data_IF_006148151375
#
_entry.id   IF_006148151375
#
_cell.length_a   1.000
_cell.length_b   1.000
_cell.length_c   1.000
_cell.angle_alpha   90.00
_cell.angle_beta   90.00
_cell.angle_gamma   90.00
#
_symmetry.space_group_name_H-M   'P 1'
#
loop_
_entity.id
_entity.type
_entity.pdbx_description
1 polymer ?
#
# COMPACT_ATOMS: atom_id res chain seq x y z
N UNK A 1 -27.46 -0.65 -12.53
CA UNK A 1 -28.76 0.43 -12.85
C UNK A 1 -28.01 1.44 -12.32
N UNK A 2 -28.52 2.81 -13.19
CA UNK A 2 -27.70 4.19 -12.75
C UNK A 2 -29.46 5.21 -13.02
N UNK A 3 -29.71 4.95 -11.85
CA UNK A 3 -31.10 6.14 -11.43
C UNK A 3 -30.39 7.35 -11.67
N UNK A 4 -31.56 8.55 -12.20
CA UNK A 4 -31.34 9.84 -12.60
C UNK A 4 -32.12 10.76 -11.61
N UNK A 5 -32.12 10.07 -9.80
CA UNK A 5 -32.51 10.68 -8.92
C UNK A 5 -32.28 11.74 -8.86
N UNK A 6 -33.25 12.72 -8.39
CA UNK A 6 -32.71 14.77 -7.98
C UNK A 6 -32.70 14.76 -6.65
N UNK A 7 -32.95 14.13 -5.67
CA UNK A 7 -33.23 14.52 -4.30
C UNK A 7 -34.87 15.01 -4.16
N UNK A 8 -35.61 15.14 -4.93
CA UNK A 8 -36.25 15.90 -4.45
C UNK A 8 -37.69 15.41 -4.30
N UNK A 9 -37.55 14.24 -3.99
CA UNK A 9 -38.95 12.86 -3.28
C UNK A 9 -37.87 11.79 -2.92
N UNK A 10 -38.95 11.54 -1.40
CA UNK A 10 -37.93 9.67 -0.93
C UNK A 10 -38.64 9.08 -2.09
N UNK A 11 -37.68 8.10 -2.38
CA UNK A 11 -37.93 7.16 -3.51
C UNK A 11 -37.77 5.76 -2.52
N UNK A 12 -38.23 4.64 -3.16
CA UNK A 12 -37.68 2.91 -2.54
C UNK A 12 -37.55 1.98 -3.93
N UNK A 13 -36.69 1.67 -3.46
CA UNK A 13 -35.80 0.91 -4.40
C UNK A 13 -35.99 -0.79 -3.92
N UNK A 14 -36.46 -1.45 -4.73
CA UNK A 14 -36.62 -2.99 -4.56
C UNK A 14 -35.78 -3.91 -5.36
N UNK A 15 -35.01 -4.31 -5.24
CA UNK A 15 -34.06 -5.44 -5.60
C UNK A 15 -34.16 -6.68 -5.46
N UNK A 16 -35.02 -7.32 -6.72
CA UNK A 16 -35.27 -9.12 -7.02
C UNK A 16 -34.76 -9.52 -7.76
N UNK A 17 -34.31 -10.91 -8.03
CA UNK A 17 -33.22 -11.61 -8.91
C UNK A 17 -34.06 -12.26 -10.04
N UNK A 18 -33.28 -11.75 -10.89
CA UNK A 18 -34.06 -12.66 -12.33
C UNK A 18 -33.16 -13.30 -12.48
N UNK A 19 -33.95 -14.85 -12.98
CA UNK A 19 -33.12 -16.16 -13.51
C UNK A 19 -33.60 -16.85 -14.19
N UNK A 20 -33.09 -16.52 -15.17
CA UNK A 20 -33.55 -17.18 -16.91
C UNK A 20 -34.58 -16.24 -17.71
N UNK A 21 -33.92 -14.70 -17.58
CA UNK A 21 -35.44 -14.21 -17.99
C UNK A 21 -36.33 -13.63 -17.19
N UNK A 22 -36.63 -14.38 -15.79
CA UNK A 22 -37.89 -14.43 -15.78
C UNK A 22 -37.45 -14.28 -13.83
N UNK A 23 -38.26 -12.72 -13.29
CA UNK A 23 -38.39 -12.06 -12.27
C UNK A 23 -38.65 -13.43 -11.15
N UNK A 24 -37.93 -13.60 -10.37
CA UNK A 24 -38.46 -14.00 -8.67
C UNK A 24 -39.43 -13.64 -8.27
N UNK A 25 -40.13 -13.96 -7.74
CA UNK A 25 -41.15 -13.32 -6.60
C UNK A 25 -40.66 -12.61 -5.12
N UNK A 26 -39.25 -13.20 -5.05
CA UNK A 26 -38.56 -13.06 -3.57
C UNK A 26 -37.62 -11.53 -3.81
N UNK A 27 -38.15 -10.99 -2.56
CA UNK A 27 -37.40 -9.34 -2.82
C UNK A 27 -35.89 -9.61 -1.71
N UNK A 28 -34.88 -9.45 -2.84
CA UNK A 28 -33.45 -9.66 -2.00
C UNK A 28 -33.37 -8.36 -0.50
N UNK A 29 -33.75 -7.24 -1.32
CA UNK A 29 -33.58 -6.10 -0.48
C UNK A 29 -34.79 -4.65 -0.72
N UNK A 30 -34.58 -3.85 0.42
CA UNK A 30 -35.63 -2.66 -0.16
C UNK A 30 -34.51 -1.45 0.48
N UNK A 31 -34.11 -0.53 -0.37
CA UNK A 31 -33.70 0.49 0.40
C UNK A 31 -34.82 1.83 0.20
N UNK A 32 -34.91 2.92 0.66
CA UNK A 32 -35.45 4.25 1.06
C UNK A 32 -34.82 5.14 0.68
N UNK A 33 -34.27 5.84 -0.22
CA UNK A 33 -33.71 7.32 -0.53
C UNK A 33 -34.50 8.42 0.59
N UNK A 34 -34.04 8.95 1.46
CA UNK A 34 -34.79 9.78 2.13
C UNK A 34 -35.01 10.97 1.61
N UNK A 35 -35.87 12.20 1.65
CA UNK A 35 -35.90 13.76 0.88
C UNK A 35 -34.55 14.55 0.82
N UNK A 36 -33.99 14.59 -0.25
CA UNK A 36 -32.64 15.59 -0.24
C UNK A 36 -31.43 14.46 0.24
N UNK A 37 -32.12 13.31 -0.08
CA UNK A 37 -30.40 12.47 -0.10
C UNK A 37 -29.43 12.90 -0.78
N UNK A 38 -27.87 12.96 -0.62
CA UNK A 38 -26.83 13.37 -1.55
C UNK A 38 -27.02 12.20 -2.56
N UNK A 39 -26.84 13.49 -3.86
CA UNK A 39 -26.78 12.11 -4.55
C UNK A 39 -25.36 11.67 -5.73
N UNK A 40 -25.06 10.54 -5.65
CA UNK A 40 -23.84 9.83 -6.02
C UNK A 40 -22.56 10.26 -5.38
N UNK A 41 -22.77 10.76 -3.94
CA UNK A 41 -21.51 10.62 -3.14
C UNK A 41 -21.59 11.93 -2.14
N UNK A 42 -20.49 11.58 -1.38
CA UNK A 42 -20.75 11.74 -0.07
C UNK A 42 -19.17 12.80 0.11
N UNK A 43 -19.97 13.65 0.62
CA UNK A 43 -18.56 15.41 0.63
C UNK A 43 -17.95 15.40 2.36
N UNK A 44 -16.89 14.84 2.20
CA UNK A 44 -16.47 14.51 3.72
C UNK A 44 -14.95 15.38 3.44
N UNK A 45 -15.24 16.93 4.54
CA UNK A 45 -14.26 17.99 4.26
C UNK A 45 -12.86 17.90 4.97
N UNK A 46 -11.96 17.78 4.45
CA UNK A 46 -10.12 17.65 4.68
C UNK A 46 -9.61 18.78 5.73
N UNK A 47 -8.89 18.40 6.36
CA UNK A 47 -8.26 19.52 7.06
C UNK A 47 -6.66 19.65 6.01
N UNK A 48 -6.70 20.47 5.58
CA UNK A 48 -5.32 20.32 4.60
C UNK A 48 -4.05 20.94 5.41
N UNK A 49 -3.08 20.27 5.18
CA UNK A 49 -1.76 20.52 5.82
C UNK A 49 -1.48 21.77 5.72
N UNK A 50 -0.61 23.01 6.33
CA UNK A 50 0.07 23.76 6.34
C UNK A 50 1.19 23.76 5.17
N UNK A 51 1.42 24.76 3.88
CA UNK A 51 2.30 24.92 3.44
C UNK A 51 3.45 24.88 4.25
N UNK A 52 4.70 24.61 3.11
CA UNK A 52 6.15 24.60 3.92
C UNK A 52 6.98 25.18 2.83
N UNK A 53 8.47 24.94 2.93
CA UNK A 53 9.87 25.44 2.59
C UNK A 53 10.79 24.33 3.27
N UNK A 54 11.15 23.80 1.71
CA UNK A 54 12.54 23.11 1.63
C UNK A 54 13.66 23.60 2.32
N UNK A 55 14.46 22.69 2.81
CA UNK A 55 16.30 23.22 3.27
C UNK A 55 16.63 23.96 2.02
N UNK A 56 16.13 23.59 0.73
CA UNK A 56 16.91 24.48 -0.32
C UNK A 56 16.26 25.93 -0.94
N UNK A 57 14.74 26.27 0.15
CA UNK A 57 14.38 27.32 -0.53
C UNK A 57 12.72 26.99 -1.20
N UNK A 58 12.54 25.90 -2.00
CA UNK A 58 11.66 25.56 -2.28
C UNK A 58 10.69 25.72 -1.53
N UNK A 59 9.57 26.42 -2.11
CA UNK A 59 8.19 26.25 -1.42
C UNK A 59 6.98 24.91 -1.63
N UNK A 60 6.35 24.46 -0.83
CA UNK A 60 5.36 23.35 -1.15
C UNK A 60 4.28 23.07 -0.83
N UNK A 61 3.28 22.55 -1.26
CA UNK A 61 1.74 22.61 -0.68
C UNK A 61 1.74 21.41 -0.56
N UNK A 62 0.41 21.13 0.21
CA UNK A 62 -0.14 19.48 0.15
C UNK A 62 -1.67 19.57 -0.86
N UNK A 63 -0.83 18.31 -1.46
CA UNK A 63 -2.33 17.41 -2.02
C UNK A 63 -2.78 16.03 -1.34
N UNK A 64 -4.01 15.93 -1.86
CA UNK A 64 -4.44 14.52 -0.84
C UNK A 64 -3.56 13.53 -2.25
N UNK A 65 -3.79 12.12 -1.80
CA UNK A 65 -3.13 11.38 -2.17
C UNK A 65 -3.55 9.71 -2.10
N UNK A 66 -3.24 8.84 -1.81
CA UNK A 66 -3.81 7.54 -1.55
C UNK A 66 -4.45 7.60 -0.37
N UNK A 67 -5.80 7.05 -0.32
CA UNK A 67 -6.23 6.56 0.72
C UNK A 67 -6.67 5.26 1.09
N UNK A 68 -6.71 4.21 1.96
CA UNK A 68 -7.41 3.26 2.63
C UNK A 68 -8.49 3.41 3.50
N UNK A 69 -9.06 2.37 3.95
CA UNK A 69 -10.30 2.58 4.67
C UNK A 69 -10.13 1.51 6.06
N UNK A 70 -11.09 1.54 7.19
CA UNK A 70 -10.57 0.40 8.13
C UNK A 70 -11.50 1.00 8.98
N UNK A 71 -12.07 -0.33 10.11
CA UNK A 71 -12.98 0.09 10.96
C UNK A 71 -11.92 0.47 11.95
N UNK A 72 -11.61 1.40 12.50
CA UNK A 72 -10.50 2.02 13.65
C UNK A 72 -10.70 2.00 14.84
N UNK A 73 -11.86 1.80 15.12
CA UNK A 73 -12.41 2.19 16.57
C UNK A 73 -13.47 1.29 17.21
N UNK A 74 -13.74 -0.13 16.15
CA UNK A 74 -14.91 -0.94 16.02
C UNK A 74 -16.46 -0.50 16.35
N UNK A 75 -16.41 0.70 15.62
CA UNK A 75 -17.90 0.67 15.50
C UNK A 75 -18.78 0.26 14.62
N UNK A 76 -18.22 0.10 13.67
CA UNK A 76 -18.99 -0.41 12.68
C UNK A 76 -19.39 0.21 11.26
N UNK A 77 -18.59 1.44 11.67
CA UNK A 77 -18.15 2.82 10.23
C UNK A 77 -16.73 2.46 9.89
N UNK A 78 -16.70 2.96 8.76
CA UNK A 78 -15.25 2.82 8.30
C UNK A 78 -14.46 4.06 8.82
N UNK A 79 -13.52 4.38 8.97
CA UNK A 79 -12.74 6.01 8.82
C UNK A 79 -11.54 5.55 7.15
N UNK A 80 -11.33 7.01 6.67
CA UNK A 80 -10.62 7.19 5.76
C UNK A 80 -9.19 7.45 6.19
N UNK A 81 -7.84 6.47 6.12
CA UNK A 81 -6.70 6.48 6.51
C UNK A 81 -6.15 7.02 5.17
N UNK A 82 -6.15 8.59 5.22
CA UNK A 82 -5.55 9.78 3.43
C UNK A 82 -3.96 9.81 3.34
N UNK A 83 -3.03 9.84 3.19
CA UNK A 83 -1.95 9.92 2.55
C UNK A 83 -2.07 11.23 1.96
N UNK A 84 -1.18 12.24 2.47
CA UNK A 84 -0.82 13.75 1.77
C UNK A 84 0.30 13.62 1.05
N UNK A 85 0.59 14.21 0.20
CA UNK A 85 1.70 14.12 -0.85
C UNK A 85 1.84 15.76 -0.74
N UNK A 86 3.03 16.53 -0.26
CA UNK A 86 3.46 17.43 -0.53
C UNK A 86 3.93 17.81 -2.40
N UNK A 87 3.82 18.88 -2.74
CA UNK A 87 3.40 18.97 -4.34
C UNK A 87 4.40 18.83 -4.90
N UNK A 88 5.71 18.79 -4.24
CA UNK A 88 7.17 18.47 -4.86
C UNK A 88 7.60 16.82 -4.49
N UNK A 89 6.61 16.39 -4.47
CA UNK A 89 7.16 14.98 -4.33
C UNK A 89 8.39 14.61 -5.83
N UNK A 90 8.92 13.88 -5.49
CA UNK A 90 9.49 13.05 -6.61
C UNK A 90 9.74 11.83 -6.32
N UNK A 91 10.01 11.37 -8.23
CA UNK A 91 10.31 9.90 -8.31
C UNK A 91 11.48 9.38 -7.82
N UNK A 92 11.73 8.39 -7.70
CA UNK A 92 12.90 7.91 -7.42
C UNK A 92 14.09 8.17 -8.22
N UNK A 93 13.93 8.03 -9.30
CA UNK A 93 14.97 9.02 -10.29
C UNK A 93 15.51 10.47 -10.12
N UNK A 94 14.82 10.77 -10.10
CA UNK A 94 14.97 12.60 -9.64
C UNK A 94 15.25 12.90 -8.26
N UNK A 95 16.66 14.04 -8.71
CA UNK A 95 17.22 14.63 -7.05
C UNK A 95 16.25 15.72 -6.50
N UNK A 96 16.34 16.20 -5.47
CA UNK A 96 15.92 17.35 -4.75
C UNK A 96 14.88 16.75 -3.75
N UNK A 97 14.91 17.54 -2.60
CA UNK A 97 14.14 17.97 -1.51
C UNK A 97 12.88 17.31 -1.38
N UNK A 98 11.58 17.04 -0.76
CA UNK A 98 10.59 16.86 -0.88
C UNK A 98 10.26 17.77 0.80
N UNK A 99 8.81 17.75 0.61
CA UNK A 99 8.02 18.03 1.74
C UNK A 99 8.01 16.63 2.79
N UNK A 100 7.63 16.71 4.08
CA UNK A 100 7.21 15.40 5.09
C UNK A 100 5.74 15.03 3.79
N UNK A 101 5.83 13.67 3.84
CA UNK A 101 4.32 12.74 3.90
C UNK A 101 3.94 12.74 5.23
N UNK A 102 2.50 13.15 5.11
CA UNK A 102 1.52 13.11 6.18
C UNK A 102 0.90 11.83 5.73
N UNK A 103 -0.03 11.44 7.04
CA UNK A 103 -1.13 10.21 7.15
C UNK A 103 -1.60 10.83 8.03
N UNK A 104 -3.33 11.51 7.33
CA UNK A 104 -4.37 11.69 8.87
C UNK A 104 -5.34 10.52 8.33
N UNK A 105 -6.46 10.42 9.57
CA UNK A 105 -7.34 9.32 9.85
C UNK A 105 -8.32 10.70 9.93
N UNK A 106 -9.73 10.07 8.86
CA UNK A 106 -10.51 10.91 9.17
C UNK A 106 -12.05 9.66 9.01
N UNK A 107 -13.05 10.77 10.08
CA UNK A 107 -14.17 9.93 10.40
C UNK A 107 -15.16 10.64 8.92
N UNK A 108 -15.92 9.62 8.46
CA UNK A 108 -16.81 10.21 6.93
C UNK A 108 -17.78 11.22 7.40
N UNK A 109 -17.50 11.89 8.84
CA UNK A 109 -18.16 13.63 9.33
C UNK A 109 -17.04 14.53 8.66
N UNK A 110 -15.81 13.60 8.18
CA UNK A 110 -14.63 15.38 7.93
C UNK A 110 -13.49 15.09 9.55
N UNK A 111 -14.21 14.58 10.62
CA UNK A 111 -13.50 14.90 11.87
C UNK A 111 -11.74 14.13 11.59
N UNK A 112 -11.12 15.15 11.73
CA UNK A 112 -9.83 13.97 11.94
C UNK A 112 -9.45 13.74 12.98
N UNK A 113 -9.41 12.55 13.63
CA UNK A 113 -8.72 11.62 14.71
C UNK A 113 -7.66 12.54 15.27
N UNK A 114 -6.85 12.12 13.59
CA UNK A 114 -4.95 12.17 14.09
C UNK A 114 -4.55 12.13 12.67
N UNK A 115 -3.16 12.93 13.19
CA UNK A 115 -2.18 13.18 12.23
C UNK A 115 -0.60 12.35 12.84
N UNK A 116 -0.16 11.25 11.42
CA UNK A 116 1.37 11.22 11.70
C UNK A 116 2.13 11.68 10.72
N UNK A 117 2.98 12.54 11.25
CA UNK A 117 3.96 13.24 10.17
C UNK A 117 5.57 12.04 10.37
N UNK A 118 6.05 11.25 8.36
CA UNK A 118 6.95 10.77 8.64
C UNK A 118 7.92 11.04 8.82
N UNK A 119 8.16 12.70 8.93
CA UNK A 119 9.36 13.19 9.22
C UNK A 119 10.47 13.21 7.96
N UNK A 120 11.61 14.27 7.69
CA UNK A 120 12.23 14.47 6.94
C UNK A 120 13.09 13.07 6.21
N UNK A 121 13.60 11.97 6.89
CA UNK A 121 13.80 11.00 6.64
C UNK A 121 13.43 10.15 5.74
N UNK A 122 12.05 10.03 6.14
CA UNK A 122 11.43 9.31 4.57
C UNK A 122 10.67 10.15 3.80
N UNK A 123 11.41 9.94 2.27
CA UNK A 123 11.22 11.12 1.33
C UNK A 123 9.91 10.60 0.45
N UNK A 124 9.08 12.04 -0.29
CA UNK A 124 7.94 11.87 -0.40
C UNK A 124 8.04 11.64 -2.14
N UNK A 125 7.35 10.65 -2.74
CA UNK A 125 7.09 10.09 -4.08
C UNK A 125 6.25 8.85 -3.91
N UNK A 126 5.87 8.08 -5.51
CA UNK A 126 5.05 6.91 -5.71
C UNK A 126 5.35 5.60 -4.88
N UNK A 127 6.88 5.69 -4.64
CA UNK A 127 7.19 4.34 -4.26
C UNK A 127 7.74 4.66 -2.71
N UNK A 128 8.05 5.38 -2.13
CA UNK A 128 8.36 5.47 -0.92
C UNK A 128 7.64 4.70 0.24
N UNK A 129 6.48 5.39 0.33
CA UNK A 129 5.47 5.12 1.45
C UNK A 129 3.71 4.15 1.18
N UNK A 130 4.45 3.14 1.04
CA UNK A 130 3.21 2.29 1.02
C UNK A 130 2.81 1.51 2.57
N UNK A 131 1.55 1.89 2.71
CA UNK A 131 0.97 1.25 3.64
C UNK A 131 -0.42 0.86 4.17
N UNK A 132 -0.83 -0.26 4.79
CA UNK A 132 -1.32 -1.24 5.24
C UNK A 132 -2.30 -0.95 6.23
N UNK A 133 -4.17 -0.68 6.08
CA UNK A 133 -4.85 -0.72 6.72
C UNK A 133 -5.79 -1.63 6.99
N UNK A 134 -5.52 -2.89 7.99
CA UNK A 134 -6.41 -3.72 8.33
C UNK A 134 -6.49 -4.53 9.85
N UNK A 135 -7.45 -4.66 10.24
CA UNK A 135 -7.42 -5.50 11.47
C UNK A 135 -6.71 -6.76 11.40
N UNK A 136 -5.49 -6.84 11.58
CA UNK A 136 -4.28 -7.46 11.26
C UNK A 136 -4.44 -8.69 12.76
N UNK A 137 -4.83 -8.55 13.85
CA UNK A 137 -4.83 -9.72 15.01
C UNK A 137 -6.61 -9.50 15.11
N UNK A 138 -7.40 -9.37 14.53
CA UNK A 138 -8.34 -9.80 14.99
C UNK A 138 -9.69 -9.73 15.63
N UNK A 139 -8.76 -8.46 16.40
CA UNK A 139 -9.22 -7.48 17.24
C UNK A 139 -11.21 -6.87 17.20
N UNK A 140 -11.01 -6.61 15.98
CA UNK A 140 -12.32 -5.67 15.34
C UNK A 140 -12.11 -4.29 14.91
N UNK A 141 -10.84 -4.21 15.20
CA UNK A 141 -10.15 -3.12 15.32
C UNK A 141 -8.73 -2.93 14.34
N UNK A 142 -8.85 -2.17 13.34
CA UNK A 142 -7.82 -2.13 12.43
C UNK A 142 -6.60 -0.50 12.58
N UNK A 143 -5.52 -1.83 12.59
CA UNK A 143 -4.13 -1.44 12.57
C UNK A 143 -3.75 -0.83 11.60
N UNK A 144 -2.77 0.58 11.14
CA UNK A 144 -1.65 0.99 10.11
C UNK A 144 -0.49 -0.05 10.17
N UNK A 145 -0.02 -0.28 9.72
CA UNK A 145 1.46 -0.91 9.18
C UNK A 145 1.89 -0.46 8.15
N UNK A 146 3.56 0.38 8.31
CA UNK A 146 4.02 1.02 7.26
C UNK A 146 5.81 0.86 7.71
N UNK A 147 6.07 1.37 6.84
CA UNK A 147 7.65 2.20 6.96
C UNK A 147 8.05 3.04 7.35
N UNK A 148 8.67 3.38 8.60
CA UNK A 148 9.20 4.40 9.05
C UNK A 148 10.59 4.83 9.44
N UNK A 149 11.13 6.14 9.90
CA UNK A 149 12.67 6.25 10.19
C UNK A 149 12.49 7.13 11.05
N UNK A 150 14.01 7.27 11.50
CA UNK A 150 13.89 8.43 12.47
C UNK A 150 13.78 9.85 12.23
N UNK A 151 12.73 10.40 13.76
CA UNK A 151 12.26 11.45 13.18
C UNK A 151 10.90 11.62 12.56
N UNK A 152 10.00 10.16 12.22
CA UNK A 152 8.37 9.87 12.18
C UNK A 152 8.16 10.45 13.37
N UNK A 153 6.63 11.14 13.98
CA UNK A 153 6.14 11.38 14.48
C UNK A 153 5.01 10.71 14.13
N UNK A 154 4.58 10.02 15.41
CA UNK A 154 3.21 9.26 15.74
C UNK A 154 2.01 10.41 15.78
N UNK A 155 0.79 9.96 15.85
CA UNK A 155 -0.72 10.56 16.31
C UNK A 155 -0.78 10.93 17.20
N UNK A 156 0.33 10.78 18.47
CA UNK A 156 0.45 11.39 19.91
C UNK A 156 1.24 12.37 20.23
N UNK A 157 2.27 12.71 19.16
CA UNK A 157 2.95 13.54 18.97
C UNK A 157 4.21 12.56 19.60
N UNK A 158 4.40 11.74 19.59
CA UNK A 158 5.66 10.41 20.16
C UNK A 158 6.56 10.51 19.03
N UNK A 159 8.15 11.21 18.97
CA UNK A 159 8.77 10.68 18.08
C UNK A 159 9.13 9.17 17.72
N UNK A 160 9.19 8.72 17.27
CA UNK A 160 10.27 7.35 16.57
C UNK A 160 11.51 7.39 16.54
N UNK A 161 12.38 6.68 16.93
CA UNK A 161 13.87 6.57 16.78
C UNK A 161 14.40 8.07 17.40
N UNK A 162 15.38 8.32 16.51
CA UNK A 162 16.20 9.69 17.02
C UNK A 162 16.26 10.95 16.15
N UNK A 163 15.21 11.63 16.88
CA UNK A 163 14.67 13.36 16.57
C UNK A 163 15.23 14.07 15.75
N UNK A 164 16.66 14.10 16.02
CA UNK A 164 17.69 15.06 15.61
C UNK A 164 18.47 14.11 14.24
N UNK A 165 18.24 13.34 13.94
CA UNK A 165 19.20 12.45 12.87
C UNK A 165 18.13 13.39 11.86
N UNK A 166 19.02 13.43 10.60
CA UNK A 166 19.27 13.83 9.30
C UNK A 166 19.77 13.10 8.24
N UNK A 167 19.08 12.25 7.18
CA UNK A 167 19.97 11.31 6.64
C UNK A 167 20.05 11.67 4.72
N UNK A 168 19.34 12.95 5.04
CA UNK A 168 18.78 13.97 3.32
C UNK A 168 20.44 14.10 2.95
N UNK A 169 20.84 13.86 1.86
CA UNK A 169 22.11 14.14 1.26
C UNK A 169 22.20 15.86 0.81
N UNK A 170 22.71 16.23 1.51
CA UNK A 170 23.17 17.74 1.49
C UNK A 170 23.23 18.41 -0.45
N UNK A 171 23.91 17.83 -0.96
CA UNK A 171 24.95 17.39 -1.87
C UNK A 171 24.89 18.48 -2.72
N UNK A 172 25.84 18.62 -3.73
CA UNK A 172 25.90 19.00 -5.04
C UNK A 172 24.41 18.38 -6.12
N UNK A 173 24.28 19.05 -7.11
CA UNK A 173 23.06 18.67 -7.75
C UNK A 173 22.80 17.21 -7.69
N UNK A 174 23.57 16.31 -8.15
CA UNK A 174 23.56 14.77 -7.97
C UNK A 174 23.14 14.70 -6.08
N UNK A 175 22.16 13.79 -5.61
CA UNK A 175 21.71 13.01 -4.76
C UNK A 175 21.11 14.09 -3.65
N UNK A 176 21.11 15.32 -4.02
CA UNK A 176 21.06 16.34 -3.63
C UNK A 176 19.24 15.57 -2.72
N UNK A 177 18.49 15.72 -1.47
CA UNK A 177 17.63 15.34 -0.58
C UNK A 177 17.64 13.57 -0.62
N UNK A 178 18.33 13.06 -0.98
CA UNK A 178 18.13 11.50 -1.66
C UNK A 178 18.26 11.40 -0.31
N UNK A 179 18.12 9.95 0.39
CA UNK A 179 18.19 9.36 1.51
C UNK A 179 19.00 7.72 1.15
N UNK A 180 20.27 8.00 1.32
CA UNK A 180 21.25 6.99 0.70
C UNK A 180 21.67 6.25 2.07
N UNK A 181 21.85 6.21 2.93
CA UNK A 181 21.85 5.44 4.71
C UNK A 181 21.05 6.13 5.39
N UNK A 182 20.94 5.32 6.80
CA UNK A 182 20.37 5.81 7.81
C UNK A 182 19.63 4.76 8.07
N UNK A 183 18.97 4.97 9.48
CA UNK A 183 18.03 4.12 10.36
C UNK A 183 16.38 3.81 9.16
N UNK A 184 15.67 2.70 8.88
CA UNK A 184 14.24 2.57 8.61
C UNK A 184 13.75 1.57 9.43
N UNK A 185 12.52 1.42 9.66
CA UNK A 185 11.73 0.58 10.29
C UNK A 185 10.40 0.44 9.49
N UNK A 186 9.74 -0.62 10.76
CA UNK A 186 8.37 -1.24 10.17
C UNK A 186 8.17 -0.87 11.10
N UNK A 187 6.93 0.13 11.19
CA UNK A 187 5.60 -0.14 12.62
C UNK A 187 4.70 0.17 12.27
N UNK A 188 3.80 -0.36 13.25
CA UNK A 188 2.45 -0.96 13.72
C UNK A 188 2.08 0.21 14.17
N UNK A 189 0.39 1.00 14.20
CA UNK A 189 0.30 2.02 14.55
C UNK A 189 -1.11 1.29 15.09
N UNK A 190 -1.70 1.67 16.11
CA UNK A 190 -2.82 1.86 16.61
C UNK A 190 -3.80 2.29 15.75
N UNK A 191 -4.64 1.99 15.29
CA UNK A 191 -5.65 2.54 14.17
C UNK A 191 -6.92 3.39 15.16
N UNK A 192 -7.40 3.89 15.63
CA UNK A 192 -7.85 4.70 16.89
C UNK A 192 -7.39 5.44 17.02
N UNK A 193 -6.11 5.83 17.51
CA UNK A 193 -5.11 7.04 18.13
C UNK A 193 -3.90 7.33 17.43
N UNK A 194 -3.79 6.60 16.07
CA UNK A 194 -2.19 6.86 15.69
C UNK A 194 -0.68 6.72 16.37
N UNK A 195 -0.82 5.85 17.42
CA UNK A 195 0.39 5.92 18.48
C UNK A 195 0.64 4.36 18.28
N UNK A 196 2.01 5.01 17.74
CA UNK A 196 2.90 3.84 17.63
C UNK A 196 3.15 2.77 18.59
N UNK A 197 2.31 1.40 18.12
CA UNK A 197 2.66 -0.07 19.10
C UNK A 197 3.56 -0.25 19.07
N UNK A 198 4.29 -1.06 17.93
CA UNK A 198 5.52 -1.70 17.70
C UNK A 198 6.21 -1.27 16.68
N UNK A 199 7.79 -0.86 17.19
CA UNK A 199 8.58 -0.37 15.54
C UNK A 199 9.86 -1.42 16.09
N UNK A 200 9.91 -2.19 14.97
CA UNK A 200 11.27 -3.11 14.75
C UNK A 200 12.16 -2.54 13.49
N UNK A 201 13.12 -2.84 13.30
CA UNK A 201 14.12 -2.56 11.98
C UNK A 201 13.23 -2.78 11.09
N UNK A 202 13.48 -2.51 9.86
CA UNK A 202 12.62 -2.94 8.73
C UNK A 202 13.86 -3.70 7.56
N UNK A 203 12.99 -4.67 7.18
CA UNK A 203 13.17 -5.98 6.75
C UNK A 203 12.54 -6.06 5.13
N UNK A 204 14.08 -6.16 4.20
CA UNK A 204 14.89 -6.19 4.03
C UNK A 204 15.39 -5.15 4.41
N UNK A 205 16.74 -4.78 5.06
CA UNK A 205 18.00 -3.08 5.33
C UNK A 205 18.25 -3.13 4.18
N UNK A 206 18.13 -1.85 3.98
CA UNK A 206 18.86 -0.79 2.61
C UNK A 206 20.31 -1.79 2.69
N UNK A 207 21.26 -2.10 2.73
CA UNK A 207 22.80 -1.98 3.18
C UNK A 207 23.15 -1.72 1.75
N UNK A 208 24.05 -2.37 1.06
CA UNK A 208 24.89 -1.72 -0.10
C UNK A 208 23.51 -1.50 -1.41
N UNK A 209 23.83 -0.12 -1.84
CA UNK A 209 22.97 0.25 -2.73
C UNK A 209 23.45 -0.37 -3.43
N UNK A 210 24.24 -1.08 -4.55
CA UNK A 210 25.39 -1.57 -5.50
C UNK A 210 24.44 -2.74 -5.67
N UNK A 211 23.89 -3.71 -4.46
CA UNK A 211 23.11 -4.79 -4.42
C UNK A 211 21.88 -4.69 -4.85
N UNK A 212 21.20 -3.58 -4.80
CA UNK A 212 19.99 -3.63 -6.09
C UNK A 212 19.91 -2.40 -6.91
N UNK A 213 21.31 -2.45 -8.06
CA UNK A 213 21.26 -1.91 -9.52
C UNK A 213 21.78 -0.77 -9.09
N UNK A 214 21.69 0.38 -8.18
CA UNK A 214 22.25 1.57 -8.14
C UNK A 214 23.36 1.80 -6.98
N UNK A 215 23.80 3.37 -7.26
CA UNK A 215 23.97 3.57 -5.87
C UNK A 215 23.29 5.21 -5.27
N UNK A 216 22.19 5.44 -6.53
CA UNK A 216 21.48 6.46 -6.09
C UNK A 216 20.34 6.05 -5.09
N UNK A 217 19.73 5.13 -4.65
CA UNK A 217 19.14 4.66 -4.10
C UNK A 217 17.58 4.72 -4.61
N UNK A 218 17.72 4.31 -6.30
CA UNK A 218 16.66 4.77 -7.06
C UNK A 218 15.98 3.55 -7.21
N UNK A 219 17.01 2.32 -7.41
CA UNK A 219 16.30 0.84 -7.00
C UNK A 219 15.98 0.33 -5.93
N UNK A 220 16.82 0.62 -4.28
CA UNK A 220 16.80 0.53 -3.59
C UNK A 220 15.04 1.10 -2.70
N UNK A 221 15.08 2.04 -2.76
CA UNK A 221 13.85 2.68 -2.68
C UNK A 221 12.60 2.50 -3.73
N UNK A 222 12.26 1.45 -3.67
CA UNK A 222 10.77 0.96 -4.42
C UNK A 222 10.31 0.32 -3.80
N UNK A 223 9.63 0.46 -2.97
CA UNK A 223 8.69 -0.47 -2.11
C UNK A 223 7.29 -1.01 -2.60
N UNK A 224 6.78 -1.95 -1.99
CA UNK A 224 5.20 -2.45 -2.37
C UNK A 224 4.57 -2.99 -0.87
N UNK A 225 3.27 -3.26 -0.46
CA UNK A 225 3.21 -3.92 0.60
C UNK A 225 1.66 -4.23 0.08
N UNK A 226 0.99 -5.44 0.61
CA UNK A 226 0.14 -5.99 0.81
C UNK A 226 -0.67 -6.82 2.06
N UNK A 227 -1.79 -7.25 2.27
CA UNK A 227 -2.17 -8.14 3.42
C UNK A 227 -2.75 -8.79 2.51
N UNK A 228 -2.02 -10.61 3.19
CA UNK A 228 -2.22 -12.42 2.51
C UNK A 228 -2.75 -12.58 3.94
N UNK A 229 -3.48 -13.20 3.37
CA UNK A 229 -4.06 -14.81 3.91
C UNK A 229 -2.87 -15.71 4.16
N UNK A 230 -1.89 -15.72 4.52
CA UNK A 230 -1.16 -17.03 4.25
C UNK A 230 -0.73 -18.11 4.93
N UNK A 231 -2.31 -18.18 5.95
CA UNK A 231 -2.36 -19.70 6.60
C UNK A 231 -3.88 -19.97 6.30
N UNK A 232 -4.31 -19.06 5.04
CA UNK A 232 -6.08 -19.24 4.93
C UNK A 232 -6.79 -18.43 5.94
N UNK A 233 -6.29 -17.88 7.33
CA UNK A 233 -7.01 -17.63 8.29
C UNK A 233 -7.05 -16.16 8.70
N UNK A 234 -5.38 -15.99 8.89
CA UNK A 234 -5.03 -14.68 9.73
C UNK A 234 -4.46 -14.17 8.89
N UNK A 235 -4.53 -12.81 8.91
CA UNK A 235 -4.22 -11.79 8.19
C UNK A 235 -2.72 -11.20 8.30
N UNK A 236 -1.96 -11.66 7.27
CA UNK A 236 -0.08 -11.56 7.43
C UNK A 236 -0.17 -9.92 6.49
N UNK A 237 1.03 -9.12 7.01
CA UNK A 237 1.50 -7.84 6.35
C UNK A 237 2.75 -8.24 4.87
N UNK A 238 2.22 -8.17 4.16
CA UNK A 238 3.93 -8.44 3.30
C UNK A 238 4.29 -7.27 2.89
N UNK A 239 5.69 -7.03 3.62
CA UNK A 239 6.20 -5.84 2.53
C UNK A 239 7.63 -5.98 1.64
N UNK A 240 7.70 -5.29 0.80
CA UNK A 240 8.30 -5.46 -0.82
C UNK A 240 9.50 -3.96 -0.68
N UNK A 241 10.54 -5.14 -1.07
CA UNK A 241 11.46 -4.13 -1.71
C UNK A 241 12.37 -4.69 -2.97
N UNK A 242 12.10 -3.39 -3.86
CA UNK A 242 13.04 -3.81 -5.33
C UNK A 242 12.22 -4.32 -6.19
N UNK A 243 12.00 -4.35 -7.48
CA UNK A 243 11.85 -5.17 -8.50
C UNK A 243 12.17 -5.56 -9.59
N UNK A 244 13.23 -4.33 -10.24
CA UNK A 244 13.86 -4.27 -11.04
C UNK A 244 15.16 -4.64 -11.51
N UNK A 245 15.51 -5.26 -10.18
CA UNK A 245 16.75 -6.46 -9.90
C UNK A 245 16.46 -7.06 -9.20
N UNK A 246 17.33 -6.80 -7.43
CA UNK A 246 16.88 -7.60 -6.54
C UNK A 246 15.91 -7.39 -6.08
N UNK A 247 14.63 -8.36 -5.49
CA UNK A 247 13.44 -7.93 -5.39
C UNK A 247 13.83 -8.95 -3.76
N UNK A 248 13.02 -8.34 -2.93
CA UNK A 248 12.78 -8.66 -1.35
C UNK A 248 11.17 -8.80 -0.86
N UNK A 249 10.58 -10.09 -0.08
CA UNK A 249 9.55 -9.93 0.00
C UNK A 249 9.42 -10.22 1.76
N UNK A 250 9.22 -9.81 2.18
CA UNK A 250 8.69 -10.11 3.99
C UNK A 250 7.58 -10.41 4.42
N UNK A 251 7.34 -11.29 5.04
CA UNK A 251 5.65 -11.14 5.74
C UNK A 251 5.79 -11.68 7.15
N UNK A 252 5.13 -10.75 7.89
CA UNK A 252 4.74 -10.49 9.23
C UNK A 252 3.48 -10.76 9.62
N UNK A 253 3.40 -11.45 10.70
CA UNK A 253 2.28 -11.47 11.65
C UNK A 253 2.13 -10.77 12.38
N UNK A 254 1.00 -9.56 13.29
CA UNK A 254 1.07 -9.40 14.07
C UNK A 254 -0.34 -9.39 15.14
N UNK A 255 0.04 -9.82 16.39
CA UNK A 255 -0.66 -10.69 17.46
C UNK A 255 -1.52 -9.51 18.58
N UNK A 256 -1.19 -8.27 18.11
CA UNK A 256 -1.30 -7.80 19.13
C UNK A 256 -0.88 -6.97 20.40
N UNK A 257 0.27 -7.33 19.89
CA UNK A 257 1.55 -7.54 20.91
C UNK A 257 3.15 -7.05 20.45
N UNK A 258 2.90 -8.33 19.71
CA UNK A 258 4.32 -8.30 18.59
C UNK A 258 3.88 -8.39 16.98
N UNK A 259 5.15 -7.46 16.69
CA UNK A 259 5.12 -7.95 15.30
C UNK A 259 6.17 -8.98 14.33
N UNK A 260 5.67 -10.58 14.40
CA UNK A 260 6.62 -11.31 14.42
C UNK A 260 7.08 -11.65 12.34
N UNK A 261 8.23 -11.95 12.30
CA UNK A 261 8.90 -12.44 10.32
C UNK A 261 8.42 -13.85 10.32
N UNK A 262 7.41 -14.16 9.60
CA UNK A 262 7.14 -15.29 9.24
C UNK A 262 7.82 -16.06 8.30
N UNK A 263 8.17 -15.25 7.10
CA UNK A 263 9.46 -15.33 5.93
C UNK A 263 10.18 -14.44 5.51
N UNK A 264 11.24 -14.68 4.74
CA UNK A 264 11.30 -13.55 3.98
C UNK A 264 12.25 -14.68 2.50
N UNK A 265 12.01 -14.06 1.38
CA UNK A 265 12.04 -14.11 -0.02
C UNK A 265 12.80 -13.25 -0.52
N UNK A 266 14.21 -13.67 -0.71
CA UNK A 266 15.43 -12.78 -1.65
C UNK A 266 16.08 -13.45 -3.14
N UNK A 267 15.45 -12.99 -3.92
CA UNK A 267 15.93 -12.94 -5.57
C UNK A 267 17.55 -13.20 -5.41
N UNK A 268 18.13 -12.63 -4.40
CA UNK A 268 19.91 -12.50 -4.50
C UNK A 268 20.40 -13.77 -4.10
N UNK A 269 19.35 -14.43 -3.44
CA UNK A 269 19.67 -16.04 -3.75
C UNK A 269 20.27 -16.82 -4.83
N UNK A 270 21.17 -17.88 -4.55
CA UNK A 270 21.43 -18.75 -5.56
C UNK A 270 20.03 -19.64 -6.20
N UNK A 271 19.18 -19.92 -5.22
CA UNK A 271 17.88 -20.78 -5.37
C UNK A 271 16.93 -19.59 -6.46
N UNK A 272 16.62 -18.28 -5.87
CA UNK A 272 15.94 -17.52 -6.42
C UNK A 272 16.39 -16.52 -7.42
N UNK A 273 17.68 -16.56 -7.95
CA UNK A 273 17.85 -15.86 -8.75
C UNK A 273 16.83 -15.60 -10.21
N UNK A 274 16.38 -16.76 -10.56
CA UNK A 274 15.32 -16.18 -11.51
C UNK A 274 14.35 -15.27 -11.74
N UNK A 275 14.11 -15.36 -10.11
CA UNK A 275 13.23 -14.55 -9.82
C UNK A 275 13.59 -12.24 -9.98
N UNK A 276 14.98 -12.51 -10.37
CA UNK A 276 15.50 -10.89 -9.75
C UNK A 276 15.11 -10.24 -11.32
N UNK A 277 14.43 -9.04 -10.96
CA UNK A 277 13.63 -8.66 -12.03
C UNK A 277 12.18 -8.83 -12.31
N UNK A 278 12.15 -9.69 -11.91
CA UNK A 278 10.87 -10.06 -12.68
C UNK A 278 9.27 -8.71 -11.72
N UNK A 279 9.70 -8.28 -11.18
CA UNK A 279 8.68 -7.58 -10.03
C UNK A 279 8.31 -6.35 -11.67
N UNK A 280 6.84 -5.72 -11.02
CA UNK A 280 6.40 -4.54 -11.18
C UNK A 280 5.81 -3.53 -10.13
N UNK A 281 5.40 -2.70 -11.02
CA UNK A 281 4.85 -1.14 -9.87
C UNK A 281 3.68 -1.98 -9.50
N UNK A 282 3.40 -2.64 -9.41
CA UNK A 282 1.97 -3.39 -8.58
C UNK A 282 1.87 -4.74 -8.46
N UNK A 283 1.34 -5.27 -7.47
CA UNK A 283 1.45 -6.76 -7.00
C UNK A 283 -0.05 -6.88 -6.75
N UNK A 284 -0.66 -8.59 -6.63
CA UNK A 284 -1.88 -8.58 -6.48
C UNK A 284 -1.60 -9.73 -5.53
N UNK A 285 -2.60 -10.31 -4.78
CA UNK A 285 -3.14 -11.29 -3.83
C UNK A 285 -4.11 -12.11 -4.08
N UNK A 286 -3.99 -13.37 -3.91
CA UNK A 286 -5.06 -14.70 -4.29
C UNK A 286 -4.44 -15.87 -4.06
N UNK A 287 -5.22 -17.19 -3.05
CA UNK A 287 -5.64 -18.01 -3.75
C UNK A 287 -5.26 -18.74 -5.06
N UNK A 288 -4.08 -19.00 -5.84
CA UNK A 288 -4.05 -18.99 -6.83
C UNK A 288 -3.87 -20.43 -7.47
N UNK A 289 -3.68 -21.05 -6.55
CA UNK A 289 -3.61 -22.81 -6.65
C UNK A 289 -4.43 -23.82 -5.87
N UNK A 290 -5.18 -23.08 -5.54
CA UNK A 290 -6.58 -23.93 -4.48
C UNK A 290 -6.11 -24.61 -2.98
N UNK A 291 -4.84 -24.41 -2.72
CA UNK A 291 -4.73 -24.58 -1.66
C UNK A 291 -5.66 -24.24 -0.37
N UNK A 292 -6.45 -22.69 -0.47
CA UNK A 292 -6.99 -22.27 0.62
C UNK A 292 -6.03 -21.09 1.35
N UNK A 293 -4.88 -21.04 0.86
CA UNK A 293 -3.60 -20.07 1.13
C UNK A 293 -3.46 -19.18 0.09
N UNK A 294 -3.68 -17.86 0.30
CA UNK A 294 -2.63 -16.58 -0.62
C UNK A 294 -1.64 -16.97 -1.24
N UNK A 295 -1.06 -16.73 -2.42
CA UNK A 295 -0.08 -16.38 -3.42
C UNK A 295 -0.06 -14.89 -3.55
N UNK A 296 1.44 -14.30 -3.92
CA UNK A 296 1.83 -13.17 -3.87
C UNK A 296 2.24 -12.89 -5.56
N UNK A 297 1.25 -12.67 -6.50
CA UNK A 297 2.13 -12.59 -8.26
C UNK A 297 2.34 -11.39 -8.19
N UNK A 298 3.78 -11.18 -8.20
CA UNK A 298 4.99 -10.32 -8.07
C UNK A 298 5.33 -9.44 -9.76
N UNK A 299 4.47 -9.25 -10.92
CA UNK A 299 4.80 -9.34 -11.42
C UNK A 299 4.54 -10.23 -12.68
N UNK A 300 5.88 -10.46 -13.38
CA UNK A 300 6.43 -11.74 -13.94
C UNK A 300 6.69 -13.07 -13.17
N UNK A 301 6.32 -12.98 -12.32
CA UNK A 301 6.43 -13.84 -10.94
C UNK A 301 5.36 -14.04 -10.18
N UNK A 302 5.57 -15.12 -9.31
CA UNK A 302 4.59 -15.41 -8.18
C UNK A 302 6.12 -15.80 -6.84
N UNK A 303 5.19 -15.69 -5.99
CA UNK A 303 5.96 -16.20 -4.54
C UNK A 303 4.80 -16.86 -3.71
N UNK A 304 5.15 -18.46 -3.52
CA UNK A 304 3.98 -19.10 -2.64
C UNK A 304 4.25 -18.59 -0.89
N UNK A 305 2.64 -18.86 -0.34
CA UNK A 305 2.41 -18.44 0.63
C UNK A 305 3.36 -19.17 1.85
N UNK A 306 4.30 -20.21 1.59
CA UNK A 306 5.10 -20.36 2.60
C UNK A 306 6.71 -19.37 2.30
N UNK A 307 6.33 -18.17 1.52
CA UNK A 307 8.22 -17.82 1.07
C UNK A 307 8.55 -18.30 0.18
N UNK A 308 8.74 -19.68 -0.53
CA UNK A 308 9.20 -19.94 -1.52
C UNK A 308 8.76 -19.73 -2.93
N UNK A 309 9.72 -19.38 -3.99
CA UNK A 309 9.43 -19.23 -5.63
C UNK A 309 8.13 -20.33 -6.00
N UNK A 310 7.18 -19.69 -6.74
CA UNK A 310 6.24 -20.66 -7.08
C UNK A 310 6.36 -20.60 -8.50
N UNK A 311 6.97 -19.72 -9.18
CA UNK A 311 7.23 -19.77 -10.55
C UNK A 311 7.88 -18.10 -10.68
N UNK A 312 8.62 -18.50 -11.78
CA UNK A 312 9.11 -16.86 -12.69
C UNK A 312 9.06 -17.19 -14.03
N UNK A 313 8.28 -16.11 -14.81
CA UNK A 313 8.27 -16.51 -16.70
C UNK A 313 9.74 -15.86 -17.17
N UNK A 314 10.23 -15.50 -16.80
CA UNK A 314 11.64 -14.50 -16.99
C UNK A 314 11.27 -13.69 -18.02
N UNK A 315 10.05 -12.82 -18.09
CA UNK A 315 9.23 -12.28 -18.99
C UNK A 315 10.01 -10.64 -18.49
N UNK A 316 10.98 -9.89 -17.26
CA UNK A 316 11.39 -9.42 -16.76
C UNK A 316 10.07 -8.32 -16.07
N UNK A 317 10.59 -6.96 -15.97
CA UNK A 317 10.10 -6.34 -15.58
C UNK A 317 8.79 -5.39 -15.98
N UNK A 318 7.58 -5.04 -15.54
CA UNK A 318 6.51 -4.48 -15.91
C UNK A 318 5.71 -3.15 -15.58
N UNK A 319 5.12 -2.67 -16.00
CA UNK A 319 4.82 -1.26 -15.79
C UNK A 319 3.39 -1.83 -14.49
N UNK A 320 2.57 -2.62 -15.06
CA UNK A 320 0.88 -2.90 -14.65
C UNK A 320 0.86 -4.58 -14.88
N UNK A 321 0.01 -4.87 -13.72
CA UNK A 321 -0.78 -6.20 -14.05
C UNK A 321 -2.22 -6.20 -13.02
N UNK A 322 -2.74 -6.97 -13.72
CA UNK A 322 -4.38 -7.27 -13.10
C UNK A 322 -4.46 -8.73 -13.01
N UNK A 323 -5.14 -9.29 -11.84
CA UNK A 323 -5.30 -10.56 -11.60
C UNK A 323 -6.54 -10.80 -11.40
N UNK A 324 -7.33 -11.41 -12.21
CA UNK A 324 -8.86 -11.87 -11.99
C UNK A 324 -9.20 -13.20 -12.65
N UNK A 325 -10.33 -13.14 -12.73
CA UNK A 325 -10.82 -13.75 -13.61
C UNK A 325 -11.22 -13.61 -14.83
N UNK A 326 -10.69 -13.49 -15.79
CA UNK A 326 -11.02 -12.93 -17.05
C UNK A 326 -11.85 -13.93 -18.09
N UNK A 327 -12.08 -14.86 -18.08
CA UNK A 327 -12.23 -15.45 -18.88
C UNK A 327 -13.41 -16.80 -18.11
N UNK A 328 -14.61 -16.53 -18.15
CA UNK A 328 -15.09 -18.16 -17.45
C UNK A 328 -14.82 -19.08 -17.45
N UNK A 329 -14.57 -19.34 -18.68
CA UNK A 329 -14.14 -20.74 -19.46
C UNK A 329 -12.78 -21.31 -19.11
N UNK A 330 -11.96 -20.40 -18.42
CA UNK A 330 -10.64 -21.05 -18.58
C UNK A 330 -10.56 -21.38 -16.67
N UNK A 331 -9.98 -22.69 -16.17
CA UNK A 331 -10.14 -23.03 -15.11
C UNK A 331 -8.97 -21.81 -14.05
N UNK A 332 -9.01 -21.81 -12.58
CA UNK A 332 -8.51 -20.65 -11.66
C UNK A 332 -8.90 -19.21 -11.97
N UNK A 333 -7.54 -18.26 -11.77
CA UNK A 333 -7.63 -17.18 -11.95
C UNK A 333 -6.42 -16.54 -13.32
N UNK A 334 -6.49 -15.31 -13.94
CA UNK A 334 -5.55 -14.89 -14.82
C UNK A 334 -4.64 -14.04 -14.58
N UNK A 335 -3.51 -13.88 -14.68
CA UNK A 335 -2.76 -12.52 -15.18
C UNK A 335 -2.59 -12.31 -16.50
N UNK A 336 -3.13 -10.58 -16.93
CA UNK A 336 -2.64 -10.10 -17.27
C UNK A 336 -1.58 -8.98 -17.12
N UNK A 337 -0.46 -9.10 -17.98
CA UNK A 337 0.95 -8.36 -17.53
C UNK A 337 1.31 -7.31 -18.62
N UNK A 338 1.53 -6.05 -18.67
CA UNK A 338 2.45 -5.43 -19.47
C UNK A 338 4.55 -5.44 -19.32
N UNK A 339 5.18 -5.35 -20.59
CA UNK A 339 6.22 -5.67 -19.56
C UNK A 339 6.86 -4.68 -20.54
N UNK A 340 7.37 -4.13 -20.26
CA UNK A 340 8.59 -2.80 -20.22
C UNK A 340 9.99 -3.11 -21.63
N UNK A 341 10.37 -4.51 -21.60
CA UNK A 341 11.12 -5.05 -22.75
C UNK A 341 10.11 -5.11 -23.87
N UNK A 342 10.93 -4.36 -25.02
CA UNK A 342 10.36 -3.96 -26.10
C UNK A 342 10.20 -5.80 -26.92
N UNK A 343 10.85 -6.53 -26.50
CA UNK A 343 10.54 -7.38 -27.30
C UNK A 343 9.17 -8.71 -26.97
N UNK A 344 8.66 -8.39 -25.51
CA UNK A 344 7.66 -9.53 -24.93
C UNK A 344 6.31 -8.40 -24.79
N UNK A 345 5.54 -6.88 -24.93
CA UNK A 345 4.88 -6.66 -25.26
C UNK A 345 3.93 -6.95 -23.60
N UNK A 346 3.18 -7.64 -23.69
CA UNK A 346 2.19 -8.00 -23.43
C UNK A 346 1.54 -9.68 -22.92
N UNK A 347 1.72 -9.86 -21.62
CA UNK A 347 1.33 -11.35 -21.93
C UNK A 347 0.01 -11.48 -21.22
N UNK A 348 -0.92 -13.33 -21.16
CA UNK A 348 -1.70 -12.95 -20.65
C UNK A 348 -1.68 -14.56 -20.33
N UNK A 349 -1.34 -14.99 -19.07
CA UNK A 349 -1.36 -16.47 -18.45
C UNK A 349 -2.55 -16.85 -16.91
N UNK A 350 -2.73 -17.99 -16.92
CA UNK A 350 -3.55 -18.96 -15.96
C UNK A 350 -2.45 -19.20 -14.85
#
# INVERSE_FOLDING_TARGET
>A
YRDAYKGKKAATYTVKPVVNGVETGHIEGNYTLPTKAPIGYIHIPLDRPADGVTPSGQAFTYIPNDASIGDVDGDGEYEIILKWDPSNAHDNAHDGYTGNVLFDCYRLTGERLWRIDMGHNVRAGAHYTQFMVYDFDSDGCAEIIMKTSDGTIDGQGKVIGDAAADYREPGTPANQGRILKGNEYLTVFNGRTGAAMQTIDYVPARGNLADWGDNRANRSDRFLAAVAYLDGIHPSVVMCRGYYTRTVLAAFDWDGKELKQRWIFDSNTPEYKAYAGQGNHNLRVADVDGDGCDEIIYGSCAIDNNGKGLYSTGMGHGDAMHLTKFSPDMPGLQVWDCHENKRDGSSFRD
#
